data_IF_596277441591
#
_entry.id   IF_596277441591
#
_cell.length_a   1.000
_cell.length_b   1.000
_cell.length_c   1.000
_cell.angle_alpha   90.00
_cell.angle_beta   90.00
_cell.angle_gamma   90.00
#
_symmetry.space_group_name_H-M   'P 1'
#
loop_
_entity.id
_entity.type
_entity.pdbx_description
1 polymer ?
#
# COMPACT_ATOMS: atom_id res chain seq x y z
N UNK A 1 -26.29 9.55 33.79
CA UNK A 1 -25.10 9.51 32.47
C UNK A 1 -24.88 10.21 31.98
N UNK A 2 -23.43 10.29 32.02
CA UNK A 2 -22.65 11.11 31.55
C UNK A 2 -22.28 11.47 30.18
N UNK A 3 -23.08 12.17 29.25
CA UNK A 3 -22.88 12.55 28.18
C UNK A 3 -21.64 12.78 27.85
N UNK A 4 -20.93 11.22 27.29
CA UNK A 4 -19.68 11.65 26.03
C UNK A 4 -19.68 12.74 25.51
N UNK A 5 -18.39 13.52 25.78
CA UNK A 5 -18.33 14.60 25.15
C UNK A 5 -17.36 13.86 23.89
N UNK A 6 -17.72 13.62 22.67
CA UNK A 6 -17.27 13.67 21.52
C UNK A 6 -16.14 14.74 21.41
N UNK A 7 -14.63 14.29 21.88
CA UNK A 7 -13.54 15.18 21.10
C UNK A 7 -13.13 15.08 20.01
N UNK A 8 -13.48 15.94 18.89
CA UNK A 8 -12.62 15.80 18.25
C UNK A 8 -11.35 15.77 17.65
N UNK A 9 -11.03 14.20 17.05
CA UNK A 9 -9.53 14.01 16.94
C UNK A 9 -8.83 14.96 16.10
N UNK A 10 -7.84 15.45 16.69
CA UNK A 10 -6.79 16.26 15.73
C UNK A 10 -5.70 14.91 16.17
N UNK A 11 -5.54 15.16 14.82
CA UNK A 11 -4.20 14.21 14.40
C UNK A 11 -2.80 15.27 14.72
N UNK A 12 -2.68 16.67 14.53
CA UNK A 12 -1.55 17.67 13.95
C UNK A 12 -1.97 18.02 15.37
N UNK A 13 -2.24 17.73 16.44
CA UNK A 13 -1.88 18.04 17.81
C UNK A 13 -0.38 18.12 18.43
N UNK A 14 0.37 19.16 19.11
CA UNK A 14 1.64 18.99 19.42
C UNK A 14 1.91 17.75 19.71
N UNK A 15 3.31 17.04 19.53
CA UNK A 15 3.99 15.79 20.01
C UNK A 15 3.97 16.15 21.05
N UNK A 16 3.75 14.92 22.34
CA UNK A 16 4.23 14.99 23.03
C UNK A 16 5.75 14.41 23.44
N UNK A 17 6.25 14.34 22.13
CA UNK A 17 7.98 14.33 22.81
C UNK A 17 8.60 14.62 21.61
N UNK A 18 10.10 15.18 22.00
CA UNK A 18 10.96 16.02 21.25
C UNK A 18 12.49 14.77 20.69
N UNK A 19 12.32 15.01 19.32
CA UNK A 19 13.34 14.36 18.91
C UNK A 19 14.62 15.34 19.12
N UNK A 20 15.63 13.99 19.37
CA UNK A 20 16.81 14.82 20.12
C UNK A 20 18.22 14.43 19.21
N UNK A 21 18.07 13.12 18.93
CA UNK A 21 18.81 12.59 17.75
C UNK A 21 18.64 11.47 17.12
N UNK A 22 18.85 11.38 15.18
CA UNK A 22 18.82 10.30 14.69
C UNK A 22 20.19 10.03 14.00
N UNK A 23 20.36 9.02 14.22
CA UNK A 23 21.40 7.69 13.71
C UNK A 23 21.22 6.80 12.58
N UNK A 24 21.55 7.01 11.34
CA UNK A 24 21.34 5.72 10.46
C UNK A 24 22.22 4.58 11.12
N UNK A 25 22.02 3.63 11.62
CA UNK A 25 22.81 2.42 12.00
C UNK A 25 22.60 0.87 11.02
N UNK A 26 21.70 1.20 10.07
CA UNK A 26 21.79 0.51 9.00
C UNK A 26 21.03 0.88 7.68
N UNK A 27 21.86 0.92 6.48
CA UNK A 27 21.37 0.99 5.54
C UNK A 27 21.53 0.03 4.09
N UNK A 28 20.38 -0.40 4.01
CA UNK A 28 19.95 -1.43 2.99
C UNK A 28 19.71 -1.05 1.60
N UNK A 29 19.31 -1.75 0.57
CA UNK A 29 18.98 -1.61 -0.60
C UNK A 29 17.35 -1.26 -0.62
N UNK A 30 16.68 -1.53 0.01
CA UNK A 30 14.93 -1.18 0.07
C UNK A 30 14.88 -0.43 1.30
N UNK A 31 15.45 -0.52 2.37
CA UNK A 31 15.06 0.32 3.38
C UNK A 31 15.98 0.42 4.56
N UNK A 32 16.58 1.58 4.93
CA UNK A 32 17.06 1.83 6.16
C UNK A 32 16.87 1.72 7.56
N UNK A 33 17.49 1.86 8.60
CA UNK A 33 17.05 1.71 10.14
C UNK A 33 17.87 2.60 10.68
N UNK A 34 16.61 3.69 11.11
CA UNK A 34 17.53 4.58 12.30
C UNK A 34 17.31 4.17 13.64
N UNK A 35 18.22 4.37 14.53
CA UNK A 35 18.39 4.74 15.86
C UNK A 35 17.87 6.30 16.09
N UNK A 36 16.63 6.37 16.84
CA UNK A 36 16.08 7.94 16.79
C UNK A 36 16.13 8.19 18.77
N UNK A 37 16.42 8.23 19.14
CA UNK A 37 16.13 9.13 20.59
C UNK A 37 15.50 10.23 20.85
N UNK A 38 14.86 10.57 21.89
CA UNK A 38 13.79 11.10 21.88
C UNK A 38 13.36 11.74 24.18
N UNK A 39 12.89 12.47 23.98
CA UNK A 39 13.03 13.00 25.28
C UNK A 39 11.44 13.25 25.20
N UNK A 40 10.52 12.91 26.33
CA UNK A 40 9.39 13.14 26.74
C UNK A 40 9.45 13.86 28.71
N UNK A 41 8.27 14.59 29.10
CA UNK A 41 7.97 14.73 30.26
C UNK A 41 7.73 13.96 31.22
N UNK A 42 7.11 12.79 30.25
CA UNK A 42 6.20 11.46 31.29
C UNK A 42 7.16 10.12 31.21
N UNK A 43 8.42 10.14 30.33
CA UNK A 43 8.91 8.89 30.37
C UNK A 43 10.31 9.43 30.28
N UNK A 44 10.86 10.64 29.88
CA UNK A 44 12.30 10.44 30.38
C UNK A 44 12.42 10.39 28.66
N UNK A 45 14.21 10.36 28.67
CA UNK A 45 14.81 9.84 27.30
C UNK A 45 14.73 8.30 27.13
N UNK A 46 14.29 8.14 25.91
CA UNK A 46 14.42 6.92 25.71
C UNK A 46 14.27 6.62 23.63
N UNK A 47 15.26 5.50 23.50
CA UNK A 47 15.45 5.53 22.01
C UNK A 47 14.15 3.98 21.15
N UNK A 48 14.14 4.27 20.00
CA UNK A 48 13.59 3.82 19.38
C UNK A 48 14.34 3.49 17.80
N UNK A 49 14.17 2.15 17.17
CA UNK A 49 14.40 1.98 16.07
C UNK A 49 13.11 2.10 14.39
N UNK A 50 13.83 2.87 14.07
CA UNK A 50 12.55 2.97 12.67
C UNK A 50 13.43 2.74 11.42
N UNK A 51 11.69 1.90 10.82
CA UNK A 51 12.45 1.95 9.52
C UNK A 51 11.70 2.88 8.63
N UNK A 52 12.78 3.36 7.25
CA UNK A 52 12.02 4.44 6.48
C UNK A 52 12.58 3.47 5.05
N UNK A 53 12.21 4.28 4.18
CA UNK A 53 12.23 4.28 2.88
C UNK A 53 12.99 5.41 2.20
N UNK A 54 14.45 4.68 1.36
CA UNK A 54 14.52 6.48 0.88
C UNK A 54 13.58 7.03 -0.55
N UNK A 55 13.11 6.00 -1.22
CA UNK A 55 12.35 6.69 -2.02
C UNK A 55 10.52 6.61 -2.57
N UNK A 56 10.44 7.25 -1.19
CA UNK A 56 8.89 7.49 -0.89
C UNK A 56 7.78 6.63 -0.68
N UNK A 57 6.83 6.41 -1.03
CA UNK A 57 5.88 5.42 -0.97
C UNK A 57 5.75 4.82 -1.53
N UNK A 58 5.30 3.13 -0.82
CA UNK A 58 4.68 2.25 -2.11
C UNK A 58 3.41 2.32 -2.85
N UNK A 59 3.35 2.14 -3.73
CA UNK A 59 1.79 1.95 -4.60
C UNK A 59 1.30 0.35 -4.53
N UNK A 60 0.10 0.72 -4.62
CA UNK A 60 -0.69 -0.41 -5.06
C UNK A 60 -1.97 -0.10 -6.20
N UNK A 61 -2.13 -1.10 -7.05
CA UNK A 61 -3.49 -0.71 -8.17
C UNK A 61 -4.27 -2.28 -8.30
N UNK A 62 -5.46 -1.59 -7.76
CA UNK A 62 -6.92 -2.19 -8.38
C UNK A 62 -7.66 -2.11 -9.71
N UNK A 63 -8.22 -3.06 -10.32
CA UNK A 63 -8.80 -2.57 -11.70
C UNK A 63 -9.63 -3.28 -11.75
N UNK A 64 -10.90 -3.41 -12.82
CA UNK A 64 -11.34 -4.25 -13.18
C UNK A 64 -11.52 -4.15 -14.89
N UNK A 65 -11.44 -5.68 -15.22
CA UNK A 65 -11.07 -5.73 -16.66
C UNK A 65 -12.59 -6.04 -17.34
N UNK A 66 -12.81 -5.63 -18.44
CA UNK A 66 -13.98 -5.55 -19.08
C UNK A 66 -15.30 -6.76 -18.78
N UNK A 67 -14.45 -7.57 -18.49
CA UNK A 67 -15.74 -9.27 -17.57
C UNK A 67 -15.57 -8.98 -16.79
N UNK A 68 -15.16 -7.93 -15.87
CA UNK A 68 -15.60 -7.56 -14.40
C UNK A 68 -14.87 -8.15 -13.22
N UNK A 69 -13.49 -8.68 -14.05
CA UNK A 69 -12.56 -9.23 -13.04
C UNK A 69 -11.49 -9.18 -12.51
N UNK A 70 -10.93 -8.97 -11.17
CA UNK A 70 -10.00 -8.35 -10.73
C UNK A 70 -8.86 -9.21 -10.87
N UNK A 71 -7.57 -8.16 -12.01
CA UNK A 71 -6.55 -9.12 -11.74
C UNK A 71 -5.50 -9.17 -10.57
N UNK A 72 -5.21 -10.12 -9.76
CA UNK A 72 -4.30 -10.78 -8.93
C UNK A 72 -3.33 -11.56 -8.72
N UNK A 73 -1.90 -11.42 -8.46
CA UNK A 73 -0.80 -11.87 -8.44
C UNK A 73 -0.40 -12.33 -7.50
N UNK A 74 0.30 -13.99 -7.99
CA UNK A 74 0.73 -15.06 -6.93
C UNK A 74 2.46 -14.45 -6.74
N UNK A 75 2.60 -14.22 -5.28
CA UNK A 75 4.04 -13.54 -4.86
C UNK A 75 4.60 -14.71 -3.56
N UNK A 76 5.59 -15.06 -3.89
CA UNK A 76 6.35 -15.81 -2.64
C UNK A 76 6.76 -14.33 -1.80
N UNK A 77 6.82 -14.20 -0.59
CA UNK A 77 7.11 -13.28 0.11
C UNK A 77 8.68 -13.76 1.05
N UNK A 78 9.36 -13.78 0.98
CA UNK A 78 10.05 -14.11 1.69
C UNK A 78 9.85 -13.82 3.22
N UNK A 79 10.02 -12.89 3.86
CA UNK A 79 9.78 -12.69 5.35
C UNK A 79 8.93 -13.39 5.99
N UNK A 80 7.77 -13.70 5.38
CA UNK A 80 6.66 -14.79 5.98
C UNK A 80 6.87 -16.07 5.31
N UNK A 81 7.63 -16.48 4.87
CA UNK A 81 7.62 -17.85 4.01
C UNK A 81 6.75 -18.24 3.69
N UNK A 82 5.78 -17.53 2.38
CA UNK A 82 4.72 -18.44 1.84
C UNK A 82 4.51 -17.29 0.68
N UNK A 83 3.64 -18.47 -0.59
CA UNK A 83 3.13 -17.38 -1.57
C UNK A 83 1.67 -16.76 -0.74
N UNK A 84 1.53 -15.57 -1.48
CA UNK A 84 -0.09 -14.82 -1.07
C UNK A 84 -0.09 -14.29 -2.64
N UNK A 85 -1.71 -13.80 -2.11
CA UNK A 85 -1.96 -13.66 -3.58
C UNK A 85 -2.60 -11.92 -3.26
N UNK A 86 -2.31 -11.31 -4.18
CA UNK A 86 -1.94 -10.06 -3.76
C UNK A 86 -2.44 -8.95 -5.44
N UNK A 87 -2.80 -7.62 -5.01
CA UNK A 87 -2.35 -6.95 -6.62
C UNK A 87 -1.61 -6.11 -6.25
N UNK A 88 -1.06 -6.21 -7.64
CA UNK A 88 -0.06 -5.47 -8.14
C UNK A 88 0.90 -4.42 -7.75
N UNK A 89 1.74 -4.40 -7.25
CA UNK A 89 2.36 -3.38 -6.53
C UNK A 89 3.67 -2.90 -6.43
N UNK A 90 4.16 -1.60 -6.31
CA UNK A 90 5.95 -1.54 -6.06
C UNK A 90 5.84 -0.17 -5.62
N UNK A 91 7.23 0.10 -5.85
CA UNK A 91 8.09 1.52 -5.53
C UNK A 91 8.93 2.23 -6.57
N UNK A 92 8.65 3.28 -6.51
CA UNK A 92 9.95 4.07 -6.63
C UNK A 92 11.12 3.67 -7.31
N UNK A 93 11.49 3.43 -8.49
CA UNK A 93 12.84 2.71 -8.92
C UNK A 93 13.97 4.02 -9.00
N UNK A 94 13.69 5.44 -8.86
CA UNK A 94 14.40 6.68 -9.07
C UNK A 94 13.96 7.66 -8.10
N UNK A 95 14.98 8.52 -7.82
CA UNK A 95 14.09 9.29 -6.56
C UNK A 95 13.15 10.51 -7.37
N UNK A 96 12.19 11.28 -6.82
CA UNK A 96 11.44 11.62 -7.27
C UNK A 96 9.93 11.22 -8.06
N UNK A 97 10.33 9.76 -8.40
CA UNK A 97 9.14 9.56 -9.51
C UNK A 97 7.53 9.63 -8.68
N UNK A 98 7.09 9.69 -9.51
CA UNK A 98 5.62 9.91 -8.91
C UNK A 98 4.74 8.77 -8.96
N UNK A 99 4.01 8.75 -7.44
CA UNK A 99 3.56 7.48 -7.34
C UNK A 99 2.42 7.01 -8.45
N UNK A 100 1.90 8.00 -9.04
CA UNK A 100 1.19 7.42 -10.29
C UNK A 100 1.44 6.63 -11.45
N UNK A 101 3.32 7.40 -11.68
CA UNK A 101 4.17 6.82 -12.91
C UNK A 101 4.28 5.50 -12.15
N UNK A 102 4.75 5.28 -10.97
CA UNK A 102 4.96 3.72 -10.39
C UNK A 102 3.85 2.69 -10.56
N UNK A 103 2.34 3.59 -10.69
CA UNK A 103 1.24 2.63 -10.73
C UNK A 103 1.18 2.14 -11.99
N UNK A 104 1.43 3.05 -12.68
CA UNK A 104 1.00 2.58 -14.23
C UNK A 104 2.24 1.50 -14.63
N UNK A 105 3.32 1.67 -14.20
CA UNK A 105 4.48 0.90 -15.12
C UNK A 105 4.08 -0.48 -14.00
N UNK A 106 3.43 -0.67 -12.56
CA UNK A 106 3.65 -1.82 -12.33
C UNK A 106 2.24 -2.44 -12.47
N UNK A 107 1.34 -2.03 -12.90
CA UNK A 107 0.17 -2.74 -13.53
C UNK A 107 0.62 -3.24 -14.73
N UNK A 108 1.47 -2.45 -15.49
CA UNK A 108 1.82 -2.85 -17.15
C UNK A 108 2.61 -4.52 -16.62
N UNK A 109 3.34 -4.01 -15.86
CA UNK A 109 4.46 -4.51 -15.80
C UNK A 109 3.52 -6.16 -15.47
N UNK A 110 3.32 -6.36 -14.10
CA UNK A 110 2.64 -7.37 -13.36
C UNK A 110 1.57 -8.02 -13.91
N UNK A 111 0.89 -7.21 -14.55
CA UNK A 111 -0.34 -7.97 -14.35
C UNK A 111 -0.79 -7.92 -16.35
N UNK A 112 -0.01 -7.10 -17.22
CA UNK A 112 -0.27 -7.03 -18.28
C UNK A 112 -1.24 -6.27 -18.86
N UNK A 113 -1.87 -5.10 -18.30
CA UNK A 113 -2.30 -4.03 -18.99
C UNK A 113 -1.82 -2.82 -18.00
N UNK A 114 -2.61 -1.91 -19.34
CA UNK A 114 -2.26 -0.46 -19.30
C UNK A 114 -4.14 0.17 -19.13
N UNK A 115 -3.66 1.38 -18.06
CA UNK A 115 -4.71 1.81 -17.60
C UNK A 115 -5.28 2.93 -18.18
N UNK A 116 -6.41 3.55 -18.77
CA UNK A 116 -6.78 4.91 -19.44
C UNK A 116 -6.46 5.76 -18.03
N UNK A 117 -6.99 5.38 -17.29
CA UNK A 117 -7.69 5.84 -15.97
C UNK A 117 -6.86 5.23 -14.85
N UNK A 118 -6.12 6.39 -13.99
CA UNK A 118 -5.93 6.55 -12.46
C UNK A 118 -5.84 6.72 -11.77
N UNK A 119 -7.06 7.07 -10.72
CA UNK A 119 -7.22 7.31 -9.47
C UNK A 119 -7.00 6.57 -8.02
N UNK A 120 -5.97 7.77 -7.76
CA UNK A 120 -5.76 7.44 -5.85
C UNK A 120 -7.60 7.41 -5.39
N UNK A 121 -7.41 6.39 -4.35
CA UNK A 121 -8.59 6.30 -3.79
C UNK A 121 -8.24 6.66 -1.99
N UNK A 122 -7.07 6.02 -1.91
CA UNK A 122 -6.62 5.78 -0.34
C UNK A 122 -5.77 5.88 -0.25
N UNK A 123 -5.06 6.50 1.01
CA UNK A 123 -3.39 6.42 1.88
C UNK A 123 -2.95 5.85 2.76
N UNK A 124 -2.58 4.93 3.56
CA UNK A 124 -2.60 4.26 4.61
C UNK A 124 -1.00 4.26 5.23
N UNK A 125 -1.15 4.25 6.67
CA UNK A 125 0.24 3.76 6.86
C UNK A 125 0.24 2.40 6.69
N UNK A 126 1.78 1.77 6.79
CA UNK A 126 1.96 0.15 6.53
C UNK A 126 1.69 -0.50 8.02
N UNK A 127 3.04 0.33 8.90
CA UNK A 127 3.34 -0.08 10.07
C UNK A 127 3.77 0.87 10.94
N UNK A 128 2.39 1.90 11.66
CA UNK A 128 3.05 3.64 12.29
C UNK A 128 3.88 3.09 13.94
N UNK A 129 3.85 2.27 14.17
CA UNK A 129 4.68 1.30 15.25
C UNK A 129 6.35 1.70 15.59
N UNK A 130 6.70 1.10 13.78
CA UNK A 130 8.06 0.99 14.19
C UNK A 130 8.05 1.82 12.01
N UNK A 131 7.51 2.31 11.37
CA UNK A 131 7.91 2.60 10.24
C UNK A 131 7.26 3.95 9.66
N UNK A 132 7.86 4.44 8.90
CA UNK A 132 7.49 5.59 8.16
C UNK A 132 7.04 5.60 7.02
N UNK A 133 6.57 4.57 6.45
CA UNK A 133 6.16 3.87 5.01
C UNK A 133 5.28 4.02 5.10
N UNK A 134 3.94 4.68 4.06
CA UNK A 134 2.99 4.67 3.78
C UNK A 134 2.77 3.86 2.36
N UNK A 135 1.63 3.34 1.96
CA UNK A 135 1.33 2.94 0.51
C UNK A 135 0.19 3.54 -0.10
N UNK A 136 0.10 4.12 -0.74
CA UNK A 136 -1.40 4.99 -1.75
C UNK A 136 -1.77 3.83 -3.08
N UNK A 137 -2.96 3.92 -3.18
CA UNK A 137 -3.87 2.71 -3.28
C UNK A 137 -4.59 3.82 -4.72
N UNK A 138 -4.14 3.11 -5.93
CA UNK A 138 -4.96 3.24 -6.84
C UNK A 138 -5.78 2.93 -7.73
N UNK A 139 -7.15 2.92 -8.35
CA UNK A 139 -8.23 2.44 -9.30
C UNK A 139 -7.60 2.25 -10.81
N UNK A 140 -7.95 1.33 -11.79
CA UNK A 140 -7.16 1.72 -13.00
C UNK A 140 -8.79 1.38 -13.49
N UNK A 141 -8.82 1.85 -14.56
CA UNK A 141 -10.14 1.65 -15.21
C UNK A 141 -9.85 2.10 -16.85
N UNK A 142 -11.03 1.73 -17.86
CA UNK A 142 -10.49 1.30 -19.16
C UNK A 142 -8.84 0.61 -19.50
N UNK A 143 -8.96 -0.76 -18.84
CA UNK A 143 -8.17 -1.45 -19.28
C UNK A 143 -7.80 -1.55 -20.62
N UNK A 144 -6.73 -1.86 -21.25
CA UNK A 144 -6.32 -2.45 -22.21
C UNK A 144 -5.10 -3.49 -22.69
N UNK A 145 -5.20 -4.68 -22.57
CA UNK A 145 -4.15 -5.68 -22.34
C UNK A 145 -2.81 -5.04 -22.85
N UNK A 146 -2.18 -4.86 -22.74
CA UNK A 146 -0.46 -5.03 -23.35
C UNK A 146 0.37 -6.40 -23.32
N UNK A 147 1.11 -6.48 -24.64
CA UNK A 147 2.09 -7.60 -24.15
C UNK A 147 3.32 -7.28 -23.57
N UNK A 148 3.35 -8.48 -22.18
CA UNK A 148 4.30 -7.89 -21.31
C UNK A 148 3.92 -8.47 -19.86
N UNK A 149 2.81 -8.62 -19.56
CA UNK A 149 2.52 -9.51 -17.95
C UNK A 149 3.43 -11.23 -17.42
N UNK A 150 4.30 -10.79 -17.92
CA UNK A 150 5.22 -11.77 -16.79
C UNK A 150 6.68 -11.20 -16.55
N UNK A 151 7.12 -10.69 -15.67
CA UNK A 151 8.38 -10.46 -15.22
C UNK A 151 8.97 -11.74 -15.23
N UNK A 152 9.67 -12.50 -15.33
CA UNK A 152 10.77 -13.94 -15.39
C UNK A 152 11.29 -13.66 -13.70
N UNK A 153 10.35 -13.35 -12.81
CA UNK A 153 10.82 -13.21 -11.18
C UNK A 153 10.63 -14.97 -10.96
N UNK A 154 11.26 -15.26 -10.25
CA UNK A 154 11.27 -16.34 -9.66
C UNK A 154 10.24 -17.07 -8.65
N UNK A 155 10.03 -15.55 -7.81
CA UNK A 155 9.14 -15.22 -6.59
C UNK A 155 7.50 -14.74 -7.10
N UNK A 156 7.72 -14.47 -8.57
CA UNK A 156 5.68 -13.80 -9.12
C UNK A 156 5.95 -15.35 -9.82
N UNK A 157 4.86 -16.21 -9.80
CA UNK A 157 4.46 -17.05 -10.64
C UNK A 157 3.58 -16.87 -11.35
N UNK A 158 2.46 -16.54 -11.18
CA UNK A 158 0.87 -16.45 -12.15
C UNK A 158 0.16 -15.05 -12.02
N UNK A 159 -0.60 -14.25 -12.51
CA UNK A 159 -1.47 -13.49 -12.55
C UNK A 159 -2.92 -14.34 -12.87
N UNK A 160 -3.94 -14.52 -11.65
CA UNK A 160 -5.31 -14.93 -11.33
C UNK A 160 -6.38 -13.63 -11.64
N UNK A 161 -7.21 -14.38 -12.25
CA UNK A 161 -8.58 -13.30 -12.38
C UNK A 161 -9.84 -13.56 -11.41
N UNK A 162 -10.35 -13.17 -10.57
CA UNK A 162 -11.46 -13.31 -10.09
C UNK A 162 -12.60 -12.06 -10.10
N UNK A 163 -14.06 -12.45 -9.77
CA UNK A 163 -15.04 -11.53 -9.59
C UNK A 163 -14.40 -10.88 -8.31
N UNK A 164 -15.14 -9.69 -7.93
CA UNK A 164 -14.79 -9.12 -6.53
C UNK A 164 -15.43 -9.95 -5.53
N UNK A 165 -16.53 -10.89 -5.90
CA UNK A 165 -17.28 -11.13 -5.10
C UNK A 165 -16.37 -12.59 -4.40
N UNK A 166 -15.95 -13.18 -5.24
CA UNK A 166 -14.49 -14.30 -4.87
C UNK A 166 -13.72 -13.86 -4.51
N UNK A 167 -13.38 -12.71 -4.31
CA UNK A 167 -11.45 -12.39 -4.14
C UNK A 167 -12.31 -11.87 -2.41
N UNK A 168 -13.32 -11.42 -2.05
CA UNK A 168 -13.51 -10.71 -0.71
C UNK A 168 -13.97 -11.81 -0.30
N UNK A 169 -14.53 -12.57 -0.66
CA UNK A 169 -14.58 -14.24 0.18
C UNK A 169 -13.47 -14.57 0.27
N UNK A 170 -12.27 -14.52 -0.37
CA UNK A 170 -10.68 -15.38 -0.06
C UNK A 170 -9.88 -14.31 1.20
N UNK A 171 -10.73 -12.71 0.87
CA UNK A 171 -10.49 -12.04 2.20
C UNK A 171 -11.04 -12.19 3.11
N UNK A 172 -12.45 -12.64 3.17
CA UNK A 172 -12.97 -12.75 4.58
C UNK A 172 -12.27 -14.45 5.43
N UNK A 173 -12.03 -15.74 4.68
CA UNK A 173 -11.33 -16.52 4.68
C UNK A 173 -10.45 -16.83 5.46
N UNK A 174 -9.37 -15.34 5.24
CA UNK A 174 -7.69 -15.28 5.51
C UNK A 174 -6.99 -16.16 4.29
N UNK A 175 -7.50 -16.12 3.07
CA UNK A 175 -6.82 -16.70 1.92
C UNK A 175 -5.97 -15.24 1.81
N UNK A 176 -6.36 -14.19 1.54
CA UNK A 176 -6.12 -12.75 1.16
C UNK A 176 -5.80 -12.70 2.35
N UNK A 177 -4.16 -12.29 2.49
CA UNK A 177 -3.86 -11.55 3.94
C UNK A 177 -2.88 -10.73 4.09
N UNK A 178 -2.59 -9.69 3.01
CA UNK A 178 -2.03 -8.47 1.99
C UNK A 178 -2.63 -7.30 2.45
N UNK A 179 -2.25 -6.59 3.29
CA UNK A 179 -2.91 -5.64 3.70
C UNK A 179 -3.83 -4.58 2.70
N UNK A 180 -2.79 -4.23 1.87
CA UNK A 180 -2.97 -3.21 1.13
C UNK A 180 -4.22 -4.07 -0.30
N UNK A 181 -3.84 -5.76 -0.24
CA UNK A 181 -4.91 -6.25 -1.06
C UNK A 181 -6.50 -6.21 -0.41
N UNK A 182 -6.50 -6.27 0.67
CA UNK A 182 -7.54 -6.41 1.85
C UNK A 182 -8.36 -5.05 1.45
N UNK A 183 -7.32 -3.78 2.03
CA UNK A 183 -7.77 -2.65 1.56
C UNK A 183 -8.62 -2.81 0.30
N UNK A 184 -8.00 -2.83 -1.08
CA UNK A 184 -8.53 -2.25 -2.48
C UNK A 184 -9.78 -3.50 -2.87
N UNK A 185 -9.58 -4.34 -2.15
CA UNK A 185 -10.89 -5.88 -2.81
C UNK A 185 -11.96 -5.50 -2.24
N UNK A 186 -11.72 -4.79 -0.60
CA UNK A 186 -13.21 -4.34 0.39
C UNK A 186 -13.72 -2.78 0.07
N UNK A 187 -12.70 -2.42 -0.68
CA UNK A 187 -13.16 -0.81 -1.57
C UNK A 187 -13.84 -1.20 -2.45
N UNK A 188 -13.46 -1.99 -3.36
CA UNK A 188 -13.84 -2.14 -4.90
C UNK A 188 -15.41 -3.16 -4.68
N UNK A 189 -15.42 -3.76 -3.66
CA UNK A 189 -16.56 -4.85 -3.60
C UNK A 189 -18.22 -4.03 -2.80
N UNK A 190 -17.85 -3.07 -1.92
CA UNK A 190 -18.68 -2.20 -1.04
C UNK A 190 -18.83 -0.84 -1.71
N UNK A 191 -18.53 -0.33 -2.47
CA UNK A 191 -18.19 1.03 -3.46
C UNK A 191 -17.76 1.28 -4.28
N UNK A 192 -18.70 -0.39 -5.02
CA UNK A 192 -18.16 -0.50 -6.99
C UNK A 192 -18.17 1.37 -7.56
N UNK A 193 -19.42 1.95 -7.18
CA UNK A 193 -19.62 3.21 -7.82
C UNK A 193 -18.88 4.27 -7.31
N UNK A 194 -17.71 4.23 -6.44
CA UNK A 194 -17.41 5.27 -6.25
C UNK A 194 -15.98 5.44 -6.41
N UNK A 195 -15.68 4.40 -7.22
CA UNK A 195 -14.08 4.62 -7.98
C UNK A 195 -13.77 5.19 -8.73
N UNK A 196 -15.13 5.82 -9.26
CA UNK A 196 -15.10 6.75 -10.72
C UNK A 196 -15.38 8.29 -10.23
N UNK A 197 -14.21 9.22 -9.75
CA UNK A 197 -14.90 10.52 -9.68
C UNK A 197 -14.87 11.07 -8.25
N UNK A 198 -14.52 10.73 -7.57
CA UNK A 198 -13.96 11.67 -6.05
C UNK A 198 -12.93 12.15 -5.95
N UNK A 199 -12.69 13.24 -6.76
CA UNK A 199 -11.66 14.31 -6.79
C UNK A 199 -11.19 15.36 -5.76
N UNK A 200 -12.05 14.67 -4.72
CA UNK A 200 -11.77 15.94 -3.21
C UNK A 200 -11.21 14.68 -2.01
N UNK A 201 -9.76 14.53 -2.20
CA UNK A 201 -8.74 13.78 -1.19
C UNK A 201 -8.16 15.10 -1.05
N UNK A 202 -7.70 16.26 -0.78
CA UNK A 202 -6.93 17.57 -0.14
C UNK A 202 -5.94 16.79 0.44
#
# INVERSE_FOLDING_TARGET
MSKATYRRFDPWRAAPVTEESRETILSGHYFDIDRTSFDSRDIGHFDRLIVHKNNGDSVGVIGLTDDGLIPLIEQYRIPVHRWTLEIPAGHAIKQGERPLDVAKRKFAEEVGYEAEHLTQFCRFINNPSYSTQYTALFFASGLKAVHGGNDDDALMSSVRYFTPEEAFHMVKNGTILDAKSIIAIQRVYFAPNHMVGDEHLG
#
